data_IF_258555590006
#
_entry.id   IF_258555590006
#
_cell.length_a   1.000
_cell.length_b   1.000
_cell.length_c   1.000
_cell.angle_alpha   90.00
_cell.angle_beta   90.00
_cell.angle_gamma   90.00
#
_symmetry.space_group_name_H-M   'P 1'
#
loop_
_entity.id
_entity.type
_entity.pdbx_description
1 polymer ?
#
# COMPACT_ATOMS: atom_id res chain seq x y z
N UNK A 1 2.62 15.21 17.17
CA UNK A 1 3.06 16.63 16.27
C UNK A 1 2.78 17.84 16.92
N UNK A 2 4.41 18.18 16.65
CA UNK A 2 4.57 20.18 17.72
C UNK A 2 3.79 20.67 17.23
N UNK A 3 3.63 21.77 18.17
CA UNK A 3 2.44 23.05 17.66
C UNK A 3 3.50 24.05 17.64
N UNK A 4 4.70 24.22 18.01
CA UNK A 4 5.55 24.58 17.55
C UNK A 4 6.34 24.86 15.86
N UNK A 5 6.12 25.78 15.09
CA UNK A 5 6.96 26.06 14.37
C UNK A 5 8.22 25.83 14.05
N UNK A 6 9.16 26.19 15.12
CA UNK A 6 10.15 26.24 15.00
C UNK A 6 10.83 24.57 14.67
N UNK A 7 10.17 23.69 15.74
CA UNK A 7 10.30 22.74 15.84
C UNK A 7 10.17 21.94 14.58
N UNK A 8 9.06 22.32 13.95
CA UNK A 8 8.43 21.88 12.48
C UNK A 8 9.64 21.86 11.73
N UNK A 9 10.24 23.25 11.36
CA UNK A 9 11.11 23.47 9.97
C UNK A 9 12.13 22.97 10.76
N UNK A 10 13.13 22.42 11.59
CA UNK A 10 13.89 21.90 12.47
C UNK A 10 14.12 20.45 11.56
N UNK A 11 12.64 19.81 12.04
CA UNK A 11 12.52 17.95 12.03
C UNK A 11 12.31 18.24 10.58
N UNK A 12 11.71 18.95 9.74
CA UNK A 12 11.91 19.57 8.06
C UNK A 12 13.23 19.07 7.92
N UNK A 13 14.20 19.96 7.97
CA UNK A 13 15.72 20.19 7.89
C UNK A 13 16.28 18.89 8.10
N UNK A 14 16.45 18.78 9.19
CA UNK A 14 16.57 16.55 9.55
C UNK A 14 16.30 15.87 8.33
N UNK A 15 15.19 16.08 8.33
CA UNK A 15 14.27 14.84 7.22
C UNK A 15 15.31 15.00 5.28
N UNK A 16 15.09 16.41 5.61
CA UNK A 16 15.74 16.90 3.95
C UNK A 16 17.38 16.45 4.21
N UNK A 17 17.91 16.43 5.55
CA UNK A 17 19.45 16.19 5.42
C UNK A 17 19.60 14.34 5.12
N UNK A 18 18.91 13.63 5.99
CA UNK A 18 19.01 12.26 5.94
C UNK A 18 18.28 11.92 4.38
N UNK A 19 17.70 12.17 4.34
CA UNK A 19 17.09 12.29 2.55
C UNK A 19 18.04 12.15 1.53
N UNK A 20 19.02 13.01 1.68
CA UNK A 20 20.44 13.24 0.58
C UNK A 20 21.30 12.37 1.27
N UNK A 21 21.53 12.08 2.50
CA UNK A 21 22.81 11.37 3.03
C UNK A 21 22.63 10.42 3.01
N UNK A 22 21.72 9.39 3.74
CA UNK A 22 21.21 7.67 3.80
C UNK A 22 19.45 7.97 3.29
N UNK A 23 19.42 7.50 2.19
CA UNK A 23 17.83 7.26 1.97
C UNK A 23 17.63 5.96 2.25
N UNK A 24 18.03 5.10 2.29
CA UNK A 24 18.01 3.89 2.64
C UNK A 24 17.50 3.70 4.13
N UNK A 25 18.67 4.13 4.66
CA UNK A 25 18.00 4.02 6.08
C UNK A 25 16.73 4.85 6.39
N UNK A 26 16.58 6.08 5.97
CA UNK A 26 15.08 6.89 6.01
C UNK A 26 13.99 6.57 5.94
N UNK A 27 14.20 5.80 4.76
CA UNK A 27 13.03 4.94 4.41
C UNK A 27 12.77 3.71 5.17
N UNK A 28 13.88 2.57 5.38
CA UNK A 28 13.64 2.00 6.14
C UNK A 28 13.16 2.03 7.39
N UNK A 29 13.05 3.15 8.16
CA UNK A 29 12.76 3.88 9.54
C UNK A 29 10.79 4.38 9.25
N UNK A 30 11.33 4.86 8.34
CA UNK A 30 10.01 5.23 7.94
C UNK A 30 8.91 4.09 8.30
N UNK A 31 9.27 2.71 7.00
CA UNK A 31 8.49 1.54 7.17
C UNK A 31 8.72 0.99 8.56
N UNK A 32 9.64 0.91 9.10
CA UNK A 32 9.67 0.19 10.95
C UNK A 32 8.74 1.18 11.54
N UNK A 33 8.50 2.11 11.52
CA UNK A 33 7.64 3.10 12.65
C UNK A 33 5.84 2.84 12.15
N UNK A 34 5.99 2.36 11.04
CA UNK A 34 4.18 1.96 10.90
C UNK A 34 4.19 0.73 11.20
N UNK A 35 5.38 -0.19 11.58
CA UNK A 35 4.52 -1.53 12.17
C UNK A 35 5.02 -1.46 14.37
N UNK A 36 6.12 -0.75 14.70
CA UNK A 36 6.13 -0.63 15.87
C UNK A 36 5.68 0.47 16.59
N UNK A 37 5.32 1.88 16.29
CA UNK A 37 4.80 2.92 16.52
C UNK A 37 3.11 2.88 16.88
N UNK A 38 2.99 3.02 18.35
CA UNK A 38 1.56 2.59 18.92
C UNK A 38 0.70 4.22 18.64
N UNK A 39 1.22 4.96 18.28
CA UNK A 39 0.29 6.55 18.05
C UNK A 39 -0.06 6.14 16.30
N UNK A 40 -1.07 6.23 16.05
CA UNK A 40 -1.83 6.54 14.92
C UNK A 40 -1.63 7.38 14.13
N UNK A 41 -1.31 8.77 14.67
CA UNK A 41 -0.60 10.15 14.30
C UNK A 41 0.68 10.36 13.39
N UNK A 42 1.73 9.31 14.21
CA UNK A 42 2.84 9.13 13.64
C UNK A 42 3.04 8.10 12.87
N UNK A 43 2.45 6.85 12.67
CA UNK A 43 2.13 6.04 11.72
C UNK A 43 1.99 6.55 10.41
N UNK A 44 0.82 7.36 10.66
CA UNK A 44 -0.10 8.25 9.14
C UNK A 44 0.97 8.95 8.52
N UNK A 45 1.65 9.98 9.34
CA UNK A 45 2.81 11.00 8.92
C UNK A 45 3.79 9.72 8.08
N UNK A 46 4.13 9.05 8.93
CA UNK A 46 5.10 8.14 8.43
C UNK A 46 4.68 7.16 7.08
N UNK A 47 3.50 7.31 6.88
CA UNK A 47 2.84 6.36 5.44
C UNK A 47 2.90 7.66 4.43
N UNK A 48 2.68 8.85 4.59
CA UNK A 48 2.72 10.24 3.71
C UNK A 48 4.08 10.36 3.56
N UNK A 49 4.61 10.30 4.53
CA UNK A 49 6.32 10.75 4.08
C UNK A 49 6.91 9.74 3.22
N UNK A 50 6.72 8.32 3.59
CA UNK A 50 6.77 7.20 2.72
C UNK A 50 6.22 7.43 1.41
N UNK A 51 5.18 7.55 1.00
CA UNK A 51 4.83 7.80 0.00
C UNK A 51 5.78 9.12 -1.51
N UNK A 52 5.46 10.11 -0.20
CA UNK A 52 6.51 11.30 -1.06
C UNK A 52 8.17 11.08 -1.73
N UNK A 53 8.27 10.32 -0.65
CA UNK A 53 10.01 9.87 -1.24
C UNK A 53 9.66 8.56 -1.94
N UNK A 54 8.53 8.09 -2.43
CA UNK A 54 8.27 6.55 -3.42
C UNK A 54 7.83 6.87 -4.63
N UNK A 55 7.24 8.28 -4.64
CA UNK A 55 6.03 8.84 -5.77
C UNK A 55 7.12 9.75 -6.47
N UNK A 56 6.83 10.01 -7.75
CA UNK A 56 7.60 11.13 -8.89
C UNK A 56 7.01 12.08 -8.57
N UNK A 57 7.49 12.91 -7.57
CA UNK A 57 7.71 14.26 -6.95
C UNK A 57 9.48 14.86 -7.26
N UNK A 58 9.69 16.21 -6.79
CA UNK A 58 10.86 16.65 -6.52
C UNK A 58 11.88 15.80 -5.52
N UNK A 59 10.94 14.70 -5.00
CA UNK A 59 11.82 13.73 -3.48
C UNK A 59 11.73 12.37 -3.91
N UNK A 60 11.81 11.74 -5.71
CA UNK A 60 11.67 10.94 -6.07
C UNK A 60 12.96 9.83 -5.79
N UNK A 61 13.20 9.04 -4.86
CA UNK A 61 14.35 8.38 -4.25
C UNK A 61 14.54 6.84 -4.61
N UNK A 62 13.70 6.05 -4.78
CA UNK A 62 13.64 4.98 -5.25
C UNK A 62 14.30 4.49 -5.77
N UNK A 63 14.92 5.07 -6.95
CA UNK A 63 15.75 4.29 -8.14
C UNK A 63 16.99 4.35 -7.67
N UNK A 64 17.21 5.73 -6.49
CA UNK A 64 18.81 5.37 -5.74
C UNK A 64 19.07 4.30 -4.18
N UNK A 65 17.56 3.86 -3.89
CA UNK A 65 18.08 2.77 -2.67
C UNK A 65 18.34 1.15 -3.23
N UNK A 66 19.07 0.91 -2.15
CA UNK A 66 19.29 -0.81 -2.48
C UNK A 66 18.08 -1.78 -2.54
N UNK A 67 18.53 -2.91 -3.42
CA UNK A 67 17.78 -3.87 -3.71
C UNK A 67 16.90 -4.30 -2.43
N UNK A 68 17.54 -4.30 -1.46
CA UNK A 68 17.47 -4.98 0.05
C UNK A 68 16.23 -4.07 0.82
N UNK A 69 16.27 -2.72 0.35
CA UNK A 69 15.48 -1.49 0.97
C UNK A 69 13.93 -1.54 0.17
N UNK A 70 14.05 -1.60 -1.26
CA UNK A 70 12.83 -1.94 -1.66
C UNK A 70 12.16 -3.35 -1.78
N UNK A 71 12.84 -4.41 -1.30
CA UNK A 71 12.17 -5.50 -0.75
C UNK A 71 10.93 -5.41 0.64
N UNK A 72 11.97 -4.60 1.32
CA UNK A 72 11.54 -4.11 2.95
C UNK A 72 10.42 -3.28 2.84
N UNK A 73 10.62 -1.75 2.03
CA UNK A 73 9.27 -1.58 1.31
C UNK A 73 8.36 -1.82 0.56
N UNK A 74 8.72 -2.69 -0.22
CA UNK A 74 7.55 -3.69 -0.86
C UNK A 74 6.73 -4.34 0.09
N UNK A 75 7.63 -5.11 1.11
CA UNK A 75 6.58 -5.89 2.14
C UNK A 75 6.20 -5.53 3.02
N UNK A 76 6.42 -4.56 3.78
CA UNK A 76 6.10 -3.72 4.93
C UNK A 76 5.29 -3.27 5.20
N UNK A 77 4.31 -2.30 3.78
CA UNK A 77 2.94 -2.16 3.77
C UNK A 77 1.44 -2.97 3.53
N UNK A 78 2.42 -4.02 2.37
CA UNK A 78 1.01 -4.92 1.97
C UNK A 78 0.68 -5.78 3.75
N UNK A 79 2.07 -6.06 4.21
CA UNK A 79 1.58 -6.78 5.92
C UNK A 79 1.23 -6.20 6.75
N UNK A 80 1.15 -4.67 6.71
CA UNK A 80 0.64 -3.51 7.69
C UNK A 80 -0.73 -3.70 7.35
N UNK A 81 -1.05 -3.72 6.13
CA UNK A 81 -3.02 -3.63 5.60
C UNK A 81 -3.54 -4.62 5.86
N UNK A 82 -2.55 -5.89 6.53
CA UNK A 82 -3.41 -7.02 6.87
C UNK A 82 -3.71 -6.90 8.50
N UNK A 83 -2.63 -6.11 9.04
CA UNK A 83 -2.88 -6.15 10.47
C UNK A 83 -3.66 -4.92 10.71
N UNK A 84 -3.81 -4.17 9.93
CA UNK A 84 -4.07 -2.92 10.45
C UNK A 84 -5.94 -2.57 10.87
N UNK A 85 -6.00 -2.09 12.04
CA UNK A 85 -7.45 -1.59 12.23
C UNK A 85 -7.95 -0.63 11.82
N UNK A 86 -7.26 0.84 11.68
CA UNK A 86 -7.51 2.07 11.42
C UNK A 86 -7.69 1.88 9.83
N UNK A 87 -8.89 2.59 9.61
CA UNK A 87 -9.03 2.36 8.28
C UNK A 87 -8.77 3.47 7.76
N UNK A 88 -8.22 5.13 8.08
CA UNK A 88 -7.84 6.17 7.66
C UNK A 88 -6.09 6.05 7.24
N UNK A 89 -5.55 4.84 8.30
CA UNK A 89 -4.26 4.59 7.42
C UNK A 89 -4.08 3.15 7.20
N UNK A 90 -4.84 2.23 7.00
CA UNK A 90 -5.30 1.76 6.07
C UNK A 90 -5.40 2.04 4.17
N UNK A 91 -6.23 3.03 4.30
CA UNK A 91 -6.26 4.03 2.95
C UNK A 91 -4.96 4.57 2.64
N UNK A 92 -4.04 5.21 3.50
CA UNK A 92 -2.46 6.06 3.22
C UNK A 92 -1.71 4.61 3.16
N UNK A 93 -1.75 3.27 3.34
CA UNK A 93 -1.17 2.70 3.22
C UNK A 93 -2.06 1.71 1.72
N UNK A 94 -2.96 1.82 1.26
CA UNK A 94 -3.52 1.53 -0.18
C UNK A 94 -3.16 2.47 -1.36
N UNK A 95 -3.18 3.62 -0.58
CA UNK A 95 -2.62 5.02 -1.92
C UNK A 95 -1.33 5.07 -2.39
N UNK A 96 -0.14 4.54 -0.60
CA UNK A 96 0.94 3.94 -1.12
C UNK A 96 1.70 3.49 -2.16
N UNK A 97 0.86 2.15 -1.58
CA UNK A 97 0.74 0.54 -2.38
C UNK A 97 0.47 1.12 -4.02
N UNK A 98 -1.05 1.80 -3.92
CA UNK A 98 -0.95 2.13 -5.67
C UNK A 98 -0.42 3.23 -6.58
N UNK A 99 0.29 4.03 -5.90
CA UNK A 99 0.70 5.09 -6.75
C UNK A 99 2.58 4.12 -6.85
N UNK A 100 2.98 3.48 -5.92
CA UNK A 100 4.64 2.82 -5.89
C UNK A 100 4.15 1.66 -7.01
N UNK A 101 2.80 0.84 -7.05
CA UNK A 101 2.48 0.17 -8.28
C UNK A 101 2.56 0.75 -9.37
N UNK A 102 2.01 1.68 -9.64
CA UNK A 102 1.56 1.92 -11.22
C UNK A 102 3.63 2.63 -11.42
N UNK A 103 4.35 3.04 -10.69
CA UNK A 103 5.25 3.58 -10.93
C UNK A 103 6.35 2.21 -11.34
N UNK A 104 6.04 0.68 -10.88
CA UNK A 104 6.77 -0.38 -11.01
C UNK A 104 6.56 -1.16 -11.74
N UNK A 105 5.20 -1.34 -11.84
CA UNK A 105 4.29 -2.34 -12.71
C UNK A 105 4.57 -2.26 -14.22
N UNK A 106 4.89 -1.22 -14.78
CA UNK A 106 5.35 -1.42 -16.32
C UNK A 106 6.59 -2.25 -16.25
N UNK A 107 7.74 -2.49 -15.43
CA UNK A 107 9.09 -3.14 -15.36
C UNK A 107 8.73 -4.82 -14.55
N UNK A 108 7.61 -5.10 -14.31
CA UNK A 108 7.47 -6.06 -13.59
C UNK A 108 7.78 -6.24 -12.36
N UNK A 109 8.45 -5.03 -11.62
CA UNK A 109 9.49 -5.06 -10.51
C UNK A 109 8.70 -5.68 -8.95
N UNK A 110 7.53 -5.41 -9.14
CA UNK A 110 6.58 -5.85 -7.81
C UNK A 110 5.64 -7.69 -7.81
N UNK A 111 6.31 -8.42 -8.59
CA UNK A 111 5.47 -9.96 -8.72
C UNK A 111 4.68 -10.24 -7.33
N UNK A 112 4.97 -9.74 -5.99
CA UNK A 112 4.22 -10.02 -4.83
C UNK A 112 3.08 -8.92 -4.55
N UNK A 113 2.68 -8.67 -5.59
CA UNK A 113 1.57 -7.67 -5.13
C UNK A 113 0.07 -8.38 -6.28
N UNK A 114 0.34 -8.99 -6.63
CA UNK A 114 -1.02 -9.65 -7.29
C UNK A 114 -1.34 -11.19 -6.50
N UNK A 115 -0.43 -11.84 -6.01
CA UNK A 115 -0.79 -12.78 -4.85
C UNK A 115 -1.48 -12.23 -3.60
N UNK A 116 -0.45 -11.25 -3.32
CA UNK A 116 -1.40 -10.31 -1.89
C UNK A 116 -3.14 -10.12 -2.39
N UNK A 117 -2.92 -9.59 -3.73
CA UNK A 117 -4.35 -9.33 -4.30
C UNK A 117 -5.38 -10.03 -4.49
N UNK A 118 -5.02 -11.22 -4.82
CA UNK A 118 -5.92 -12.48 -4.61
C UNK A 118 -5.92 -13.35 -3.59
N UNK A 119 -5.09 -13.08 -2.69
CA UNK A 119 -5.62 -12.97 -0.95
C UNK A 119 -6.54 -12.73 -0.25
N UNK A 120 -6.44 -11.12 -0.38
CA UNK A 120 -7.34 -10.33 -0.22
C UNK A 120 -9.41 -10.82 -0.53
N UNK A 121 -8.87 -10.97 -2.14
CA UNK A 121 -10.21 -11.53 -3.03
C UNK A 121 -10.65 -12.45 -2.10
N UNK A 122 -9.74 -13.07 -2.19
CA UNK A 122 -9.96 -14.65 -1.36
C UNK A 122 -10.59 -14.81 -0.02
N UNK A 123 -10.23 -14.14 0.94
CA UNK A 123 -10.47 -13.82 2.23
C UNK A 123 -12.31 -13.35 2.49
N UNK A 124 -12.32 -14.26 3.43
CA UNK A 124 -14.13 -13.34 3.91
C UNK A 124 -13.79 -12.61 4.91
N UNK A 125 -12.46 -11.68 5.44
CA UNK A 125 -12.35 -10.53 5.85
C UNK A 125 -12.95 -9.45 5.44
N UNK A 126 -13.99 -8.90 5.63
CA UNK A 126 -14.54 -7.71 4.83
C UNK A 126 -13.44 -6.99 4.91
N UNK A 127 -12.82 -6.51 5.98
CA UNK A 127 -11.58 -5.31 5.52
C UNK A 127 -10.51 -5.65 4.51
N UNK A 128 -9.96 -6.70 4.56
CA UNK A 128 -9.35 -7.23 3.38
C UNK A 128 -10.02 -6.88 2.35
N UNK A 129 -11.01 -7.27 2.07
CA UNK A 129 -11.70 -6.71 0.63
C UNK A 129 -12.10 -5.22 0.33
N UNK A 130 -12.15 -4.19 1.46
CA UNK A 130 -12.33 -3.12 0.96
C UNK A 130 -10.76 -2.84 1.04
N UNK A 131 -9.49 -3.13 1.74
CA UNK A 131 -8.30 -2.64 1.16
C UNK A 131 -7.33 -2.50 -0.09
N UNK A 132 -8.68 -4.18 -0.84
CA UNK A 132 -8.46 -3.94 -2.38
C UNK A 132 -9.02 -3.21 -2.88
N UNK A 133 -10.39 -3.06 -2.58
CA UNK A 133 -11.24 -2.40 -2.97
C UNK A 133 -10.38 -0.83 -3.23
N UNK A 134 -9.90 -0.03 -2.16
CA UNK A 134 -9.24 0.77 -2.15
C UNK A 134 -8.19 0.98 -2.58
N UNK A 135 -7.28 -0.46 -2.94
CA UNK A 135 -5.95 -0.06 -3.80
C UNK A 135 -6.45 0.29 -5.28
N UNK A 136 -7.61 -0.53 -5.67
CA UNK A 136 -7.79 -0.69 -6.91
C UNK A 136 -8.56 0.27 -7.78
N UNK A 137 -9.68 1.45 -6.80
CA UNK A 137 -9.67 2.23 -6.82
C UNK A 137 -9.00 3.74 -7.22
N UNK A 138 -7.52 4.05 -6.84
CA UNK A 138 -6.91 4.58 -6.39
C UNK A 138 -5.74 4.02 -7.50
N UNK A 139 -5.94 2.44 -8.20
CA UNK A 139 -4.92 1.77 -9.13
C UNK A 139 -5.15 2.70 -10.78
N UNK A 140 -6.42 3.02 -10.96
CA UNK A 140 -7.08 3.55 -12.29
C UNK A 140 -6.81 2.61 -13.67
N UNK A 141 -5.42 2.01 -13.70
CA UNK A 141 -5.24 0.95 -14.53
C UNK A 141 -5.28 -0.21 -14.06
N UNK A 142 -5.62 -0.72 -12.57
CA UNK A 142 -6.00 -1.73 -12.13
C UNK A 142 -7.68 -2.00 -12.02
N UNK A 143 -8.65 -0.71 -12.81
CA UNK A 143 -9.95 -0.88 -13.02
C UNK A 143 -10.39 -2.02 -13.65
N UNK A 144 -9.59 -1.60 -14.76
CA UNK A 144 -10.25 -2.43 -16.16
C UNK A 144 -9.86 -4.17 -16.02
N UNK A 145 -8.98 -4.82 -15.18
CA UNK A 145 -8.49 -5.95 -15.38
C UNK A 145 -9.26 -6.33 -13.96
N UNK A 146 -9.95 -5.79 -12.74
CA UNK A 146 -11.12 -5.84 -11.80
C UNK A 146 -12.10 -5.97 -12.01
N UNK A 147 -12.71 -5.09 -13.18
CA UNK A 147 -13.94 -5.18 -13.49
C UNK A 147 -13.97 -6.35 -14.25
N UNK A 148 -13.29 -6.71 -14.94
CA UNK A 148 -12.97 -7.78 -16.04
C UNK A 148 -13.12 -9.10 -14.62
N UNK A 149 -12.24 -9.47 -13.41
CA UNK A 149 -11.97 -10.37 -12.70
C UNK A 149 -13.03 -10.34 -11.72
N UNK A 150 -14.15 -9.00 -11.72
CA UNK A 150 -15.34 -9.62 -10.82
C UNK A 150 -16.45 -9.93 -11.44
N UNK A 151 -16.63 -9.03 -12.51
CA UNK A 151 -17.17 -9.62 -13.51
C UNK A 151 -17.36 -11.21 -13.93
N UNK A 152 -16.11 -11.67 -14.11
CA UNK A 152 -15.90 -13.09 -14.36
C UNK A 152 -16.63 -13.49 -13.23
N UNK A 153 -16.02 -13.14 -11.43
CA UNK A 153 -16.64 -13.89 -10.45
C UNK A 153 -18.05 -13.62 -10.11
N UNK A 154 -18.65 -12.87 -10.01
CA UNK A 154 -20.03 -12.50 -10.17
C UNK A 154 -20.86 -13.62 -10.88
N UNK A 155 -20.67 -13.71 -12.19
CA UNK A 155 -20.71 -15.17 -13.23
C UNK A 155 -20.42 -16.32 -12.24
N UNK A 156 -19.21 -16.74 -11.79
CA UNK A 156 -18.99 -17.89 -11.24
C UNK A 156 -19.87 -18.20 -10.33
N UNK A 157 -20.09 -17.33 -9.09
CA UNK A 157 -20.84 -17.34 -7.91
C UNK A 157 -22.29 -17.52 -8.43
N UNK A 158 -22.25 -16.91 -9.19
CA UNK A 158 -24.05 -17.70 -9.83
C UNK A 158 -24.28 -18.60 -10.40
N UNK A 159 -23.20 -18.97 -10.98
CA UNK A 159 -23.05 -20.47 -11.63
C UNK A 159 -23.28 -21.48 -10.70
N UNK A 160 -22.57 -21.23 -9.69
CA UNK A 160 -22.78 -22.29 -8.05
C UNK A 160 -24.30 -22.18 -7.99
N UNK A 161 -24.79 -21.41 -7.60
CA UNK A 161 -25.69 -20.98 -7.06
C UNK A 161 -26.98 -22.00 -7.95
N UNK A 162 -26.63 -21.77 -9.13
CA UNK A 162 -27.53 -22.33 -10.48
C UNK A 162 -27.25 -23.69 -10.48
N UNK A 163 -26.49 -24.34 -10.14
CA UNK A 163 -25.87 -25.93 -10.20
C UNK A 163 -26.39 -26.11 -8.96
N UNK A 164 -26.46 -25.52 -7.84
CA UNK A 164 -26.98 -26.05 -6.48
C UNK A 164 -28.81 -25.97 -6.20
N UNK A 165 -29.56 -25.42 -7.50
CA UNK A 165 -30.66 -25.50 -7.31
C UNK A 165 -31.40 -26.87 -8.34
N UNK A 166 -30.50 -26.89 -9.17
CA UNK A 166 -30.75 -27.52 -10.64
C UNK A 166 -30.58 -29.45 -10.01
N UNK A 167 -29.91 -29.50 -8.61
CA UNK A 167 -29.88 -31.00 -8.20
C UNK A 167 -30.67 -30.82 -6.46
N UNK A 168 -31.66 -30.33 -6.48
CA UNK A 168 -33.00 -30.19 -5.54
C UNK A 168 -33.96 -30.25 -6.20
N UNK A 169 -34.14 -30.46 -7.67
CA UNK A 169 -35.55 -30.76 -7.99
C UNK A 169 -35.53 -32.17 -8.70
#
# INVERSE_FOLDING_TARGET
>A
MSSSNEQRSYAEALFNVCKQSDPDALCLRLAALLQVCAQPDTRAMAAILLRRLLTRDDSFVWPRLNVSTHSSIKSVPLNQIQVETAQSLSKKLCDTVSELASSILPENGWPELFPFMFQCVSSDSPRLQEALELLIELGGRLLTWWVLCCRLRRQNHLRKEFFTWQLNL
#
